data_IF_309471280241
#
_entry.id   IF_309471280241
#
_cell.length_a   1.000
_cell.length_b   1.000
_cell.length_c   1.000
_cell.angle_alpha   90.00
_cell.angle_beta   90.00
_cell.angle_gamma   90.00
#
_symmetry.space_group_name_H-M   'P 1'
#
loop_
_entity.id
_entity.type
_entity.pdbx_description
1 polymer ?
#
# COMPACT_ATOMS: atom_id res chain seq x y z
N UNK A 1 13.58 -3.73 17.82
CA UNK A 1 12.97 -2.91 17.10
C UNK A 1 12.31 -3.30 15.49
N UNK A 2 11.52 -2.26 15.28
CA UNK A 2 10.78 -2.96 13.80
C UNK A 2 12.09 -2.62 12.82
N UNK A 3 12.91 -3.15 12.50
CA UNK A 3 14.02 -3.04 11.41
C UNK A 3 13.09 -3.25 10.29
N UNK A 4 13.55 -2.67 9.13
CA UNK A 4 12.44 -3.16 7.76
C UNK A 4 11.21 -2.76 7.56
N UNK A 5 10.14 -2.19 8.61
CA UNK A 5 8.94 -1.43 8.76
C UNK A 5 8.96 -0.04 9.24
N UNK A 6 8.24 0.80 8.33
CA UNK A 6 7.95 2.33 9.13
C UNK A 6 6.16 1.76 9.48
N UNK A 7 6.04 2.93 10.18
CA UNK A 7 4.34 3.07 10.38
C UNK A 7 3.77 4.97 10.33
N UNK A 8 3.06 4.79 9.94
CA UNK A 8 1.98 6.27 9.76
C UNK A 8 1.12 5.99 10.52
N UNK A 9 0.65 7.16 11.43
CA UNK A 9 0.06 6.62 12.35
C UNK A 9 -1.73 6.95 12.60
N UNK A 10 -2.46 5.98 12.58
CA UNK A 10 -3.91 6.02 12.44
C UNK A 10 -4.58 7.76 13.16
N UNK A 11 -5.27 7.82 12.46
CA UNK A 11 -5.95 9.04 12.90
C UNK A 11 -7.01 8.67 13.92
N UNK A 12 -7.02 9.60 14.95
CA UNK A 12 -7.82 9.64 16.13
C UNK A 12 -9.29 9.29 16.01
N UNK A 13 -9.51 10.27 14.94
CA UNK A 13 -11.18 9.68 14.37
C UNK A 13 -11.44 9.61 12.86
N UNK A 14 -11.76 8.96 12.23
CA UNK A 14 -12.40 8.70 10.83
C UNK A 14 -13.48 9.74 10.18
N UNK A 15 -12.87 10.29 9.36
CA UNK A 15 -14.53 10.94 8.68
C UNK A 15 -15.60 10.48 7.72
N UNK A 16 -16.29 9.88 8.11
CA UNK A 16 -17.51 9.17 8.06
C UNK A 16 -19.17 10.26 7.96
N UNK A 17 -19.08 10.40 6.52
CA UNK A 17 -20.40 11.23 5.84
C UNK A 17 -20.81 10.13 4.79
N UNK A 18 -22.19 10.84 4.33
CA UNK A 18 -22.66 10.48 2.86
C UNK A 18 -22.41 10.86 2.19
N UNK A 19 -22.19 10.25 1.08
CA UNK A 19 -21.13 11.02 -0.13
C UNK A 19 -22.16 10.56 -1.44
N UNK A 20 -23.07 11.60 -1.53
CA UNK A 20 -23.88 11.56 -2.21
C UNK A 20 -23.55 11.23 -3.95
N UNK A 21 -21.92 11.50 -3.82
CA UNK A 21 -20.87 11.37 -5.19
C UNK A 21 -20.26 10.28 -5.27
N UNK A 22 -20.77 9.44 -4.26
CA UNK A 22 -20.26 8.08 -4.38
C UNK A 22 -21.56 6.70 -4.79
N UNK A 23 -21.63 7.18 -6.01
CA UNK A 23 -22.39 6.42 -7.12
C UNK A 23 -22.09 5.89 -8.20
N UNK A 24 -23.04 5.13 -8.83
CA UNK A 24 -22.40 4.45 -10.04
C UNK A 24 -23.89 4.21 -11.01
N UNK A 25 -24.79 4.52 -10.69
CA UNK A 25 -26.04 4.44 -11.48
C UNK A 25 -25.70 6.01 -12.40
N UNK A 26 -25.43 7.02 -12.00
CA UNK A 26 -25.83 8.65 -12.67
C UNK A 26 -24.21 8.92 -12.64
N UNK A 27 -23.62 10.11 -13.44
CA UNK A 27 -22.92 10.82 -13.61
C UNK A 27 -23.40 12.32 -12.74
N UNK A 28 -22.24 12.28 -11.36
CA UNK A 28 -22.61 13.77 -10.76
C UNK A 28 -22.29 14.93 -11.31
N UNK A 29 -23.05 15.81 -11.49
CA UNK A 29 -22.62 17.29 -11.83
C UNK A 29 -21.54 17.26 -11.41
N UNK A 30 -20.07 18.22 -12.05
CA UNK A 30 -18.86 18.80 -11.64
C UNK A 30 -17.99 17.75 -11.02
N UNK A 31 -18.22 16.71 -11.24
CA UNK A 31 -17.44 15.65 -11.21
C UNK A 31 -16.10 15.29 -12.29
N UNK A 32 -15.33 14.34 -11.82
CA UNK A 32 -14.08 13.93 -13.12
C UNK A 32 -14.46 12.66 -13.18
N UNK A 33 -14.03 12.42 -14.27
CA UNK A 33 -14.35 11.29 -15.35
C UNK A 33 -13.15 11.41 -16.34
N UNK A 34 -12.21 10.24 -16.35
CA UNK A 34 -11.08 10.50 -16.92
C UNK A 34 -10.08 9.06 -16.54
N UNK A 35 -9.42 9.00 -18.22
CA UNK A 35 -8.59 8.08 -17.66
C UNK A 35 -7.07 8.90 -17.46
N UNK A 36 -6.35 8.37 -16.37
CA UNK A 36 -4.72 8.25 -16.42
C UNK A 36 -4.08 7.50 -16.66
N UNK A 37 -2.97 7.98 -18.04
CA UNK A 37 -1.95 6.92 -18.37
C UNK A 37 -1.03 6.86 -17.29
N UNK A 38 -0.40 6.54 -16.88
CA UNK A 38 1.00 6.56 -16.23
C UNK A 38 2.14 5.44 -16.32
N UNK A 39 2.91 6.35 -16.12
CA UNK A 39 4.80 5.35 -16.18
C UNK A 39 5.70 5.51 -15.34
N UNK A 40 5.39 4.09 -14.59
CA UNK A 40 7.00 3.94 -13.47
C UNK A 40 7.64 3.79 -14.00
N UNK A 41 8.69 4.22 -13.50
CA UNK A 41 9.96 3.40 -13.19
C UNK A 41 10.68 2.62 -12.39
N UNK A 42 10.75 1.48 -12.38
CA UNK A 42 11.56 1.00 -11.13
C UNK A 42 12.72 0.78 -10.86
N UNK A 43 12.84 1.72 -9.91
CA UNK A 43 14.42 2.23 -8.91
C UNK A 43 15.11 1.25 -8.63
N UNK A 44 14.21 0.28 -8.12
CA UNK A 44 14.83 -1.40 -7.64
C UNK A 44 14.13 -2.50 -8.91
N UNK A 45 14.42 -3.65 -8.35
CA UNK A 45 13.83 -4.37 -8.95
C UNK A 45 12.55 -4.75 -8.12
N UNK A 46 11.25 -4.94 -8.51
CA UNK A 46 10.56 -5.62 -8.21
C UNK A 46 10.09 -7.82 -8.33
N UNK A 47 9.49 -7.97 -7.27
CA UNK A 47 8.93 -9.18 -7.58
C UNK A 47 7.40 -8.71 -6.65
N UNK A 48 6.89 -9.74 -7.80
CA UNK A 48 5.28 -9.54 -7.49
C UNK A 48 4.71 -11.25 -8.07
N UNK A 49 4.63 -11.52 -6.72
CA UNK A 49 4.47 -13.18 -7.13
C UNK A 49 3.52 -13.64 -7.96
N UNK A 50 3.32 -14.31 -8.79
CA UNK A 50 2.06 -14.87 -9.27
C UNK A 50 1.63 -15.85 -8.65
N UNK A 51 1.82 -16.39 -7.60
CA UNK A 51 1.52 -17.97 -6.81
C UNK A 51 1.58 -18.82 -6.79
N UNK A 52 2.46 -19.16 -8.36
CA UNK A 52 3.51 -20.33 -9.01
C UNK A 52 4.82 -20.39 -8.63
N UNK A 53 5.20 -21.79 -8.59
CA UNK A 53 6.85 -22.29 -8.51
C UNK A 53 7.31 -22.61 -9.80
N UNK A 54 8.23 -22.31 -10.35
CA UNK A 54 8.49 -22.66 -11.71
C UNK A 54 10.23 -23.60 -11.41
N UNK A 55 10.72 -23.95 -12.37
CA UNK A 55 12.04 -24.49 -11.95
C UNK A 55 13.20 -23.73 -13.48
N UNK A 56 14.18 -22.99 -12.63
CA UNK A 56 15.00 -22.70 -13.61
C UNK A 56 16.36 -23.66 -13.46
N UNK A 57 16.77 -24.67 -14.80
CA UNK A 57 16.94 -25.67 -14.33
C UNK A 57 16.59 -26.79 -13.33
N UNK A 58 17.90 -26.78 -12.36
CA UNK A 58 17.48 -27.70 -11.31
C UNK A 58 17.16 -26.59 -10.11
N UNK A 59 16.93 -25.64 -10.30
CA UNK A 59 16.41 -24.96 -9.28
C UNK A 59 15.28 -23.96 -8.78
N UNK A 60 14.42 -24.40 -8.10
CA UNK A 60 13.12 -23.59 -7.50
C UNK A 60 13.20 -22.34 -8.13
N UNK A 61 12.49 -21.81 -8.65
CA UNK A 61 12.22 -20.27 -8.61
C UNK A 61 10.78 -20.08 -8.33
N UNK A 62 10.59 -18.66 -7.25
CA UNK A 62 8.65 -18.29 -7.49
C UNK A 62 8.89 -17.23 -8.41
N UNK A 63 7.64 -17.79 -9.56
CA UNK A 63 7.49 -17.16 -10.86
C UNK A 63 6.75 -15.65 -10.24
N UNK A 64 7.33 -15.00 -10.73
CA UNK A 64 6.32 -13.09 -11.05
C UNK A 64 5.22 -13.23 -11.70
N UNK A 65 4.34 -12.10 -11.21
CA UNK A 65 2.92 -11.93 -11.95
C UNK A 65 3.45 -11.57 -13.45
N UNK A 66 2.59 -12.40 -14.37
CA UNK A 66 2.97 -11.85 -15.93
C UNK A 66 1.15 -11.08 -16.41
N UNK A 67 1.51 -9.80 -16.99
CA UNK A 67 0.70 -9.43 -17.41
C UNK A 67 0.59 -9.46 -18.97
N UNK A 68 -0.47 -9.95 -19.86
CA UNK A 68 -0.52 -10.35 -21.03
C UNK A 68 1.02 -10.97 -22.01
N UNK A 69 1.01 -11.93 -21.21
CA UNK A 69 2.27 -12.21 -21.14
C UNK A 69 3.96 -11.58 -21.29
N UNK A 70 4.02 -10.28 -20.76
CA UNK A 70 5.38 -9.86 -20.56
C UNK A 70 5.35 -9.83 -18.96
N UNK A 71 6.42 -9.74 -17.95
CA UNK A 71 6.91 -9.36 -16.44
C UNK A 71 5.64 -7.94 -16.29
N UNK A 72 4.73 -7.72 -15.33
CA UNK A 72 3.96 -6.89 -15.15
C UNK A 72 3.38 -6.39 -13.39
N UNK A 73 2.78 -5.71 -13.50
CA UNK A 73 2.36 -5.44 -12.20
C UNK A 73 0.52 -5.55 -12.11
N UNK A 74 -0.24 -6.57 -11.71
CA UNK A 74 -1.30 -6.58 -11.87
C UNK A 74 -2.21 -5.34 -11.08
N UNK A 75 -2.95 -4.89 -11.89
CA UNK A 75 -3.88 -3.56 -11.19
C UNK A 75 -4.72 -3.90 -10.38
N UNK A 76 -5.08 -4.74 -9.68
CA UNK A 76 -5.40 -5.39 -8.25
C UNK A 76 -4.30 -5.29 -7.26
N UNK A 77 -2.87 -5.57 -7.43
CA UNK A 77 -1.86 -5.23 -6.39
C UNK A 77 -1.45 -3.43 -6.83
N UNK A 78 -1.24 -2.99 -7.69
CA UNK A 78 -1.98 -1.14 -7.63
C UNK A 78 -2.38 -0.74 -6.79
N UNK A 79 -3.90 -1.26 -7.39
CA UNK A 79 -4.80 -0.68 -6.17
C UNK A 79 -4.68 -0.83 -4.44
N UNK A 80 -3.85 -1.97 -3.78
CA UNK A 80 -4.05 -2.06 -3.02
C UNK A 80 -2.75 -1.01 -2.17
N UNK A 81 -1.79 -0.65 -3.71
CA UNK A 81 -0.66 0.10 -2.72
C UNK A 81 -0.83 1.45 -3.08
N UNK A 82 -1.87 2.10 -3.70
CA UNK A 82 -2.90 3.07 -3.87
C UNK A 82 -3.63 2.92 -2.84
N UNK A 83 -4.47 2.25 -2.35
CA UNK A 83 -5.63 2.40 -1.30
C UNK A 83 -5.11 2.17 0.17
N UNK A 84 -3.46 1.96 0.29
CA UNK A 84 -3.02 1.67 1.45
C UNK A 84 -2.40 3.06 1.75
N UNK A 85 -1.88 4.15 0.36
CA UNK A 85 -1.63 5.23 0.80
C UNK A 85 -2.32 6.34 1.10
N UNK A 86 -3.52 6.49 -0.05
CA UNK A 86 -4.73 7.01 0.13
C UNK A 86 -5.35 7.03 1.59
N UNK A 87 -5.35 5.85 2.29
CA UNK A 87 -6.01 5.83 3.85
C UNK A 87 -4.61 6.31 4.90
N UNK A 88 -3.67 6.56 4.52
CA UNK A 88 -2.81 7.03 5.04
C UNK A 88 -2.83 8.30 5.12
N UNK A 89 -3.26 8.80 4.58
CA UNK A 89 -2.97 10.22 4.03
C UNK A 89 -4.79 11.13 4.31
N UNK A 90 -5.32 10.17 4.48
CA UNK A 90 -7.04 10.84 4.77
C UNK A 90 -7.28 10.10 6.33
N UNK A 91 -8.30 10.91 6.42
CA UNK A 91 -9.20 10.29 7.93
C UNK A 91 -9.82 9.03 7.51
N UNK A 92 -9.37 8.06 6.89
CA UNK A 92 -9.77 6.90 6.98
C UNK A 92 -10.07 5.61 7.58
N UNK A 93 -10.75 4.75 7.58
CA UNK A 93 -11.02 3.45 8.68
C UNK A 93 -9.60 2.41 7.94
N UNK A 94 -9.75 1.43 8.46
CA UNK A 94 -8.65 0.25 8.05
C UNK A 94 -9.09 -0.41 7.05
N UNK A 95 -10.73 -0.81 7.16
CA UNK A 95 -11.63 -2.20 6.40
C UNK A 95 -11.62 -3.30 7.20
N UNK A 96 -10.78 -3.30 8.34
CA UNK A 96 -10.61 -4.29 9.24
C UNK A 96 -11.52 -4.30 10.79
N UNK A 97 -12.07 -5.16 11.27
CA UNK A 97 -12.54 -4.98 13.05
C UNK A 97 -11.39 -5.68 13.59
N UNK A 98 -10.61 -5.26 14.22
CA UNK A 98 -9.73 -6.91 15.33
C UNK A 98 -10.43 -7.35 15.93
N UNK A 99 -9.94 -8.14 16.57
CA UNK A 99 -10.91 -9.71 17.16
C UNK A 99 -9.97 -8.99 18.13
N UNK A 100 -10.16 -9.67 19.57
CA UNK A 100 -10.07 -9.51 21.24
C UNK A 100 -8.49 -10.21 21.19
N UNK A 101 -8.55 -11.56 20.81
CA UNK A 101 -7.60 -12.83 21.19
C UNK A 101 -7.53 -13.17 20.16
N UNK A 102 -5.83 -13.34 19.46
CA UNK A 102 -5.23 -14.01 18.82
C UNK A 102 -4.28 -14.85 19.00
N UNK A 103 -4.29 -15.99 18.24
CA UNK A 103 -2.65 -17.07 18.04
C UNK A 103 -1.67 -15.75 17.45
N UNK A 104 -0.44 -15.71 18.33
CA UNK A 104 0.68 -15.95 17.46
C UNK A 104 1.69 -16.52 17.58
N UNK A 105 2.64 -16.44 16.39
CA UNK A 105 3.56 -17.11 16.47
C UNK A 105 5.08 -16.18 17.28
N UNK A 106 5.62 -16.57 18.02
CA UNK A 106 6.65 -16.31 18.79
C UNK A 106 8.06 -16.92 18.94
N UNK A 107 9.05 -16.74 19.08
CA UNK A 107 10.59 -17.07 19.46
C UNK A 107 10.76 -17.58 21.16
N UNK A 108 9.72 -16.66 22.07
CA UNK A 108 9.31 -16.81 22.95
C UNK A 108 8.65 -17.75 23.92
N UNK A 109 7.91 -18.48 23.04
CA UNK A 109 7.17 -19.52 23.31
C UNK A 109 5.28 -18.86 23.67
N UNK A 110 5.56 -17.39 23.59
CA UNK A 110 3.78 -17.12 23.91
C UNK A 110 3.30 -17.18 22.96
N UNK A 111 2.06 -17.84 22.53
CA UNK A 111 1.04 -18.32 21.45
C UNK A 111 0.51 -17.08 21.40
N UNK A 112 -0.10 -16.38 22.41
CA UNK A 112 -1.43 -15.87 22.45
C UNK A 112 -1.32 -14.16 22.53
N UNK A 113 -2.15 -13.64 22.34
CA UNK A 113 -2.05 -12.33 22.79
C UNK A 113 -3.65 -11.10 22.40
N UNK A 114 -3.94 -10.25 23.12
CA UNK A 114 -5.11 -9.79 23.11
C UNK A 114 -4.49 -8.22 23.19
N UNK A 115 -5.58 -7.15 22.27
CA UNK A 115 -5.54 -6.00 22.25
C UNK A 115 -6.51 -5.26 23.36
N UNK A 116 -5.87 -4.43 24.07
CA UNK A 116 -6.73 -4.07 25.16
C UNK A 116 -8.09 -2.83 24.73
N UNK A 117 -8.82 -3.28 25.50
CA UNK A 117 -10.27 -2.76 25.05
C UNK A 117 -9.82 -1.22 24.66
N UNK A 118 -9.03 0.12 24.14
CA UNK A 118 -8.48 0.91 24.32
C UNK A 118 -8.59 0.91 22.59
N UNK A 119 -7.42 -0.42 21.89
CA UNK A 119 -7.32 -0.19 21.08
C UNK A 119 -8.22 -0.77 19.91
N UNK A 120 -9.02 -1.76 20.66
CA UNK A 120 -10.22 -2.20 20.14
C UNK A 120 -11.22 -1.42 19.66
N UNK A 121 -11.26 -0.30 20.67
CA UNK A 121 -12.55 0.96 20.47
C UNK A 121 -11.98 2.25 19.39
N UNK A 122 -10.65 1.95 18.83
CA UNK A 122 -9.99 2.87 18.17
C UNK A 122 -11.15 3.17 16.65
N UNK A 123 -11.02 4.15 16.64
CA UNK A 123 -12.48 4.74 15.78
C UNK A 123 -11.86 4.05 14.04
N UNK A 124 -10.81 4.25 14.09
CA UNK A 124 -10.10 3.05 12.73
C UNK A 124 -10.45 2.03 12.60
N UNK A 125 -10.78 1.24 13.38
CA UNK A 125 -11.37 -0.12 13.38
C UNK A 125 -12.70 -0.53 13.40
N UNK A 126 -13.59 1.04 13.32
CA UNK A 126 -14.68 0.41 13.39
C UNK A 126 -15.54 0.56 11.45
N UNK A 127 -15.89 -0.23 10.95
CA UNK A 127 -16.32 -0.63 9.87
C UNK A 127 -17.10 0.32 9.34
N UNK A 128 -16.55 0.95 7.63
CA UNK A 128 -17.83 1.92 6.70
C UNK A 128 -19.01 1.13 6.76
N UNK A 129 -20.08 1.68 6.44
CA UNK A 129 -21.49 0.82 6.01
C UNK A 129 -21.31 2.01 4.28
N UNK A 130 -22.80 1.12 3.92
CA UNK A 130 -22.71 1.35 2.88
C UNK A 130 -23.28 3.25 2.26
N UNK A 131 -23.91 3.85 3.66
CA UNK A 131 -24.23 4.88 4.03
C UNK A 131 -22.97 6.16 4.37
N UNK A 132 -22.71 5.62 5.56
CA UNK A 132 -21.44 6.37 6.16
C UNK A 132 -20.18 6.22 5.67
N UNK A 133 -19.67 6.56 5.03
CA UNK A 133 -18.01 6.20 4.25
C UNK A 133 -17.43 6.81 4.55
N UNK A 134 -15.82 6.76 5.10
CA UNK A 134 -14.56 7.60 4.83
C UNK A 134 -14.27 7.98 3.56
N UNK A 135 -13.48 8.63 3.16
CA UNK A 135 -12.90 8.83 1.83
C UNK A 135 -12.25 7.35 1.00
N UNK A 136 -11.33 6.75 1.83
CA UNK A 136 -10.71 5.33 0.96
C UNK A 136 -11.87 4.30 0.45
N UNK A 137 -13.23 4.23 1.53
CA UNK A 137 -14.22 3.49 1.18
C UNK A 137 -15.05 3.82 0.24
N UNK A 138 -15.18 5.19 -0.16
CA UNK A 138 -15.62 6.13 -0.87
C UNK A 138 -15.09 5.75 -2.64
N UNK A 139 -13.78 6.17 -2.42
CA UNK A 139 -12.92 6.24 -3.81
C UNK A 139 -12.72 4.25 -4.34
N UNK A 140 -12.38 3.79 -3.10
CA UNK A 140 -11.45 2.33 -3.64
C UNK A 140 -12.63 1.35 -3.01
N UNK A 141 -13.79 1.78 -2.65
CA UNK A 141 -15.06 0.59 -2.56
C UNK A 141 -14.75 0.20 -0.99
N UNK A 142 -15.74 -0.22 -0.15
CA UNK A 142 -15.84 -1.40 0.28
C UNK A 142 -17.17 -2.92 0.05
N UNK A 143 -17.20 -3.88 0.93
CA UNK A 143 -18.15 -4.89 0.66
C UNK A 143 -19.35 -4.29 0.10
N UNK A 144 -20.05 -4.59 -0.72
CA UNK A 144 -21.39 -3.89 -1.64
C UNK A 144 -21.45 -2.70 -1.70
N UNK A 145 -20.13 -2.46 -1.65
CA UNK A 145 -20.14 -0.88 -3.22
C UNK A 145 -19.03 -1.08 -3.87
N UNK A 146 -19.36 -0.92 -5.06
CA UNK A 146 -18.35 -0.79 -5.87
C UNK A 146 -17.38 0.40 -5.80
N UNK A 147 -16.34 0.15 -6.75
CA UNK A 147 -14.96 1.49 -6.42
C UNK A 147 -15.41 2.69 -7.57
N UNK A 148 -14.93 3.42 -7.22
CA UNK A 148 -15.20 4.38 -8.31
C UNK A 148 -13.74 4.56 -9.12
N UNK A 149 -12.28 3.98 -8.86
CA UNK A 149 -11.64 3.51 -9.46
C UNK A 149 -11.40 2.40 -9.94
N UNK A 150 -10.83 1.84 -10.84
CA UNK A 150 -10.67 1.12 -11.72
C UNK A 150 -8.64 1.03 -11.96
N UNK A 151 -7.93 0.64 -11.58
CA UNK A 151 -6.65 0.18 -11.92
C UNK A 151 -6.16 -1.00 -12.93
N UNK A 152 -5.85 -0.54 -13.95
CA UNK A 152 -5.90 -1.54 -14.74
C UNK A 152 -4.29 -2.22 -14.72
N UNK A 153 -3.95 -3.35 -15.61
CA UNK A 153 -2.85 -4.09 -15.48
C UNK A 153 -1.49 -2.78 -15.92
N UNK A 154 -0.13 -3.16 -15.34
CA UNK A 154 1.13 -2.14 -15.81
C UNK A 154 1.63 -3.31 -16.47
N UNK A 155 1.98 -3.25 -17.76
CA UNK A 155 3.14 -3.66 -18.43
C UNK A 155 4.60 -3.63 -18.26
N UNK A 156 5.57 -3.90 -18.19
CA UNK A 156 6.96 -3.82 -18.32
C UNK A 156 7.61 -4.29 -19.68
N UNK A 157 8.72 -3.24 -19.98
CA UNK A 157 9.50 -3.49 -21.03
C UNK A 157 10.44 -4.05 -20.83
N UNK A 158 10.80 -5.10 -19.83
CA UNK A 158 12.00 -5.59 -19.87
C UNK A 158 11.31 -7.16 -19.72
N UNK A 159 11.88 -8.08 -19.48
CA UNK A 159 11.98 -9.52 -19.29
C UNK A 159 12.61 -9.95 -17.63
N UNK A 160 11.82 -10.86 -17.17
CA UNK A 160 12.44 -11.05 -15.88
C UNK A 160 13.92 -11.52 -16.08
N UNK A 161 14.47 -11.12 -14.01
CA UNK A 161 15.52 -11.41 -14.20
C UNK A 161 15.89 -12.56 -12.72
N UNK A 162 16.44 -13.12 -12.31
CA UNK A 162 16.63 -13.69 -11.32
C UNK A 162 17.43 -12.92 -10.20
N UNK A 163 16.83 -12.78 -8.99
CA UNK A 163 16.94 -12.30 -7.90
C UNK A 163 17.02 -13.30 -6.49
N UNK A 164 18.08 -13.43 -5.50
CA UNK A 164 17.88 -13.63 -4.53
C UNK A 164 17.27 -12.59 -3.52
N UNK A 165 16.07 -12.79 -3.28
CA UNK A 165 15.10 -12.49 -2.27
C UNK A 165 15.48 -13.43 -0.37
N UNK A 166 15.75 -12.69 0.47
CA UNK A 166 15.67 -13.15 1.97
C UNK A 166 13.91 -13.56 2.04
N UNK A 167 13.87 -14.53 2.17
CA UNK A 167 12.27 -15.29 2.96
C UNK A 167 11.58 -13.68 3.62
N UNK A 168 10.46 -13.26 3.72
CA UNK A 168 9.89 -12.04 4.39
C UNK A 168 8.53 -12.68 5.11
N UNK A 169 8.77 -12.70 6.47
CA UNK A 169 7.18 -13.07 7.26
C UNK A 169 6.90 -11.46 7.27
N UNK A 170 5.13 -11.12 7.52
CA UNK A 170 4.60 -10.59 8.29
C UNK A 170 5.36 -10.30 9.90
N UNK A 171 5.48 -9.33 10.30
CA UNK A 171 5.54 -8.62 11.29
C UNK A 171 4.50 -9.44 12.63
N UNK A 172 4.44 -10.16 13.35
CA UNK A 172 3.39 -10.64 14.30
C UNK A 172 2.74 -9.44 14.80
N UNK A 173 1.29 -10.01 15.12
CA UNK A 173 0.79 -8.69 15.71
C UNK A 173 1.18 -7.74 16.73
N UNK A 174 1.84 -8.75 18.15
CA UNK A 174 2.63 -7.88 19.04
C UNK A 174 3.77 -7.15 18.41
N UNK A 175 4.14 -7.47 17.50
CA UNK A 175 4.82 -6.24 16.78
C UNK A 175 4.04 -4.36 16.67
N UNK A 176 3.01 -4.77 16.50
CA UNK A 176 2.32 -4.11 16.08
C UNK A 176 2.40 -2.50 16.45
N UNK A 177 2.67 -2.92 17.86
CA UNK A 177 2.49 -1.83 19.02
C UNK A 177 3.55 -1.89 20.15
N UNK A 178 3.33 -1.17 21.32
CA UNK A 178 3.48 -1.44 22.46
C UNK A 178 2.86 -2.74 22.99
N UNK A 179 3.65 -4.04 23.61
CA UNK A 179 3.26 -4.82 24.15
C UNK A 179 4.22 -5.09 24.92
N UNK A 180 3.30 -5.88 26.12
CA UNK A 180 3.74 -6.37 27.27
C UNK A 180 3.24 -7.69 27.41
N UNK A 181 4.26 -8.41 28.74
CA UNK A 181 3.46 -9.82 28.94
C UNK A 181 2.70 -9.52 30.17
N UNK A 182 1.97 -10.46 30.68
CA UNK A 182 1.03 -10.42 30.96
C UNK A 182 0.87 -12.04 31.49
N UNK A 183 1.17 -12.49 32.90
CA UNK A 183 0.89 -13.62 33.32
C UNK A 183 -0.38 -13.48 34.61
N UNK A 184 -1.04 -14.27 33.68
CA UNK A 184 -2.49 -14.69 34.81
C UNK A 184 -1.95 -15.99 35.87
N UNK A 185 -0.57 -16.40 35.71
CA UNK A 185 -0.86 -17.18 36.75
C UNK A 185 -1.20 -18.69 36.07
N UNK A 186 -1.86 -18.77 34.83
CA UNK A 186 -2.44 -20.44 34.01
C UNK A 186 -1.59 -20.35 33.16
N UNK A 187 -1.74 -18.62 31.88
CA UNK A 187 -0.86 -18.47 30.88
C UNK A 187 -0.25 -17.05 30.45
N UNK A 188 0.88 -17.17 30.06
CA UNK A 188 1.06 -15.91 29.49
C UNK A 188 0.89 -15.55 28.42
N UNK A 189 0.31 -13.99 27.85
CA UNK A 189 -0.16 -13.46 26.82
C UNK A 189 0.99 -12.03 26.74
N UNK A 190 0.57 -11.69 25.17
CA UNK A 190 1.08 -10.86 25.27
C UNK A 190 0.04 -9.81 25.30
N UNK A 191 0.06 -8.50 25.98
CA UNK A 191 -1.35 -7.69 25.92
C UNK A 191 -0.63 -6.24 25.02
N UNK A 192 -1.18 -6.17 23.84
CA UNK A 192 -1.43 -4.86 22.89
C UNK A 192 -1.43 -3.37 23.64
N UNK A 193 -1.28 -2.75 24.03
CA UNK A 193 -2.39 -1.69 24.72
C UNK A 193 -1.57 -0.28 23.29
N UNK A 194 -1.32 -0.12 22.33
CA UNK A 194 -0.89 0.91 21.71
C UNK A 194 -0.68 0.38 20.04
N UNK A 195 -1.21 1.02 19.41
CA UNK A 195 -1.02 0.83 17.56
C UNK A 195 0.21 1.69 17.55
N UNK A 196 1.25 1.44 16.60
CA UNK A 196 1.98 2.13 15.51
C UNK A 196 1.34 2.95 14.68
N UNK A 197 0.53 2.10 13.98
CA UNK A 197 -0.28 2.68 12.66
C UNK A 197 -0.31 1.82 11.68
N UNK A 198 -0.37 2.15 10.34
CA UNK A 198 -0.51 1.82 8.88
C UNK A 198 1.16 1.30 8.91
N UNK A 199 1.31 -0.35 8.25
CA UNK A 199 2.56 -0.67 8.11
C UNK A 199 3.06 -0.23 6.95
N UNK A 200 4.13 0.16 6.39
CA UNK A 200 5.20 0.26 5.31
C UNK A 200 6.73 -0.54 5.29
N UNK A 201 6.78 -1.11 4.29
CA UNK A 201 7.17 -1.97 4.09
C UNK A 201 9.05 -0.99 3.67
N UNK A 202 9.63 -0.25 5.01
CA UNK A 202 10.81 0.42 4.52
C UNK A 202 12.21 0.20 5.23
N UNK A 203 13.25 0.28 4.43
CA UNK A 203 14.65 -0.23 4.83
C UNK A 203 14.93 -1.69 5.45
N UNK A 204 15.51 -2.14 5.65
CA UNK A 204 16.45 -3.38 6.10
C UNK A 204 15.96 -4.03 7.43
N UNK A 205 15.68 -5.13 7.64
CA UNK A 205 15.25 -5.71 8.40
C UNK A 205 16.26 -6.31 9.37
N UNK A 206 15.90 -6.99 10.36
CA UNK A 206 17.63 -7.50 10.83
C UNK A 206 17.84 -9.01 9.92
N UNK A 207 18.89 -8.94 9.70
CA UNK A 207 19.33 -10.42 9.02
C UNK A 207 19.31 -11.07 9.92
N UNK A 208 18.61 -12.44 9.12
CA UNK A 208 18.51 -13.84 10.09
C UNK A 208 19.89 -14.40 10.03
N UNK A 209 20.32 -14.97 11.17
CA UNK A 209 21.69 -15.75 11.13
C UNK A 209 21.60 -16.78 9.89
N UNK A 210 20.63 -17.51 10.46
CA UNK A 210 20.06 -18.28 8.71
C UNK A 210 19.70 -17.19 8.10
N UNK A 211 20.24 -17.19 6.93
CA UNK A 211 19.47 -16.86 5.68
C UNK A 211 19.13 -17.59 4.82
N UNK A 212 17.58 -18.11 4.68
CA UNK A 212 17.10 -18.41 3.61
C UNK A 212 16.53 -17.72 2.11
N UNK A 213 17.49 -17.65 1.74
CA UNK A 213 17.55 -17.00 -0.18
C UNK A 213 16.56 -18.10 -0.03
N UNK A 214 15.68 -17.18 -1.05
CA UNK A 214 14.85 -17.59 -2.17
C UNK A 214 15.49 -17.37 -3.56
N UNK A 215 15.21 -17.89 -4.82
CA UNK A 215 15.26 -17.22 -6.12
C UNK A 215 13.93 -17.07 -6.48
N UNK A 216 13.75 -15.56 -6.84
CA UNK A 216 12.77 -15.27 -7.44
C UNK A 216 12.88 -13.93 -8.84
N UNK A 217 11.64 -14.79 -9.72
CA UNK A 217 11.04 -13.70 -11.14
C UNK A 217 11.08 -12.17 -10.54
N UNK A 218 12.26 -11.28 -11.11
CA UNK A 218 11.57 -9.56 -10.80
C UNK A 218 11.67 -8.85 -12.00
N UNK A 219 11.06 -7.87 -11.77
CA UNK A 219 10.63 -6.84 -13.00
C UNK A 219 11.92 -6.22 -12.85
N UNK A 220 13.34 -6.08 -13.32
CA UNK A 220 14.64 -5.40 -13.24
C UNK A 220 14.72 -4.03 -12.48
N UNK A 221 15.67 -3.22 -12.61
CA UNK A 221 15.91 -1.86 -12.14
C UNK A 221 15.66 -1.15 -13.64
N UNK A 222 15.27 -0.30 -14.00
CA UNK A 222 14.74 0.68 -15.08
C UNK A 222 14.05 0.10 -15.80
N UNK A 223 13.22 -0.61 -15.39
CA UNK A 223 11.85 -0.95 -16.21
C UNK A 223 11.08 -0.13 -16.16
N UNK A 224 10.37 0.47 -17.57
CA UNK A 224 9.10 0.89 -17.32
C UNK A 224 7.78 0.80 -17.31
N UNK A 225 7.38 0.45 -16.46
CA UNK A 225 5.65 -0.07 -15.92
C UNK A 225 4.70 1.08 -16.45
N UNK A 226 4.06 0.93 -18.00
CA UNK A 226 2.93 1.55 -18.25
C UNK A 226 1.84 1.22 -18.24
N UNK A 227 0.53 1.36 -17.44
CA UNK A 227 -0.75 1.32 -17.21
C UNK A 227 -1.89 2.36 -17.16
N UNK A 228 -2.41 2.09 -16.96
CA UNK A 228 -4.05 3.42 -16.67
C UNK A 228 -4.82 3.47 -15.61
N UNK A 229 -5.18 4.33 -14.68
CA UNK A 229 -6.15 3.97 -13.70
C UNK A 229 -7.45 4.57 -14.54
N UNK A 230 -8.52 4.59 -14.46
CA UNK A 230 -10.13 4.63 -15.19
C UNK A 230 -10.85 5.20 -13.69
N UNK A 231 -10.35 6.84 -13.85
CA UNK A 231 -11.83 7.54 -12.84
C UNK A 231 -13.30 8.04 -12.98
N UNK A 232 -14.19 7.95 -12.29
CA UNK A 232 -15.39 8.18 -12.31
C UNK A 232 -15.99 8.93 -11.13
N UNK A 233 -16.85 9.81 -11.40
CA UNK A 233 -17.48 10.99 -10.66
C UNK A 233 -16.77 11.59 -9.29
N UNK A 234 -15.29 11.38 -9.93
CA UNK A 234 -14.48 12.00 -8.51
C UNK A 234 -13.88 13.44 -8.57
N UNK A 235 -14.33 13.66 -7.41
CA UNK A 235 -14.17 15.15 -6.72
C UNK A 235 -12.46 15.94 -6.75
N UNK A 236 -12.48 17.20 -7.08
CA UNK A 236 -11.42 17.73 -7.33
C UNK A 236 -10.29 17.42 -5.82
N UNK A 237 -10.95 17.46 -4.72
CA UNK A 237 -10.30 17.49 -3.53
C UNK A 237 -9.82 15.85 -3.83
N UNK A 238 -10.47 14.39 -3.95
CA UNK A 238 -10.64 13.28 -3.60
C UNK A 238 -9.12 13.00 -5.31
N UNK A 239 -9.15 13.75 -6.02
CA UNK A 239 -8.05 13.80 -7.14
C UNK A 239 -6.97 14.20 -6.74
N UNK A 240 -6.93 15.35 -5.70
CA UNK A 240 -5.69 15.95 -4.67
C UNK A 240 -5.30 14.85 -4.25
N UNK A 241 -5.76 13.68 -3.37
CA UNK A 241 -5.35 12.88 -2.76
C UNK A 241 -4.66 11.72 -3.47
N UNK A 242 -5.48 11.28 -4.44
CA UNK A 242 -5.06 10.13 -5.06
C UNK A 242 -3.63 10.72 -6.01
N UNK A 243 -3.38 11.83 -6.31
CA UNK A 243 -1.91 12.35 -7.17
C UNK A 243 -0.92 12.20 -5.87
N UNK A 244 -1.65 12.48 -4.44
CA UNK A 244 -0.48 12.02 -3.30
C UNK A 244 -0.05 10.94 -3.25
N UNK A 245 -1.30 9.93 -3.56
CA UNK A 245 -1.25 8.25 -3.58
C UNK A 245 -0.70 7.99 -4.67
N UNK A 246 -0.52 8.45 -5.98
CA UNK A 246 0.14 8.12 -6.72
C UNK A 246 1.77 8.45 -6.92
N UNK A 247 1.98 9.34 -6.12
CA UNK A 247 3.27 9.96 -5.80
C UNK A 247 3.46 11.25 -6.62
N UNK A 248 2.70 11.56 -7.38
CA UNK A 248 2.87 13.02 -7.95
C UNK A 248 2.97 14.34 -7.35
N UNK A 249 2.25 14.47 -6.30
CA UNK A 249 2.03 15.97 -5.48
C UNK A 249 2.04 15.70 -4.32
N UNK A 250 2.70 15.65 -2.91
CA UNK A 250 3.96 15.53 -3.52
C UNK A 250 4.76 14.45 -3.85
N UNK A 251 5.72 14.88 -4.73
CA UNK A 251 6.64 14.11 -5.53
C UNK A 251 6.90 13.02 -4.52
N UNK A 252 6.89 11.63 -4.81
CA UNK A 252 7.84 10.66 -3.44
C UNK A 252 7.13 9.47 -4.46
N UNK A 253 8.58 8.29 -4.23
CA UNK A 253 8.37 7.05 -4.71
C UNK A 253 7.19 6.13 -3.89
N UNK A 254 6.90 4.83 -4.26
CA UNK A 254 6.05 3.62 -3.78
C UNK A 254 6.79 2.50 -3.78
N UNK A 255 6.53 1.64 -2.45
CA UNK A 255 6.92 0.00 -2.51
C UNK A 255 6.24 -0.29 -2.77
N UNK A 256 5.65 -1.62 -3.70
CA UNK A 256 5.13 -2.47 -4.21
C UNK A 256 5.56 -3.95 -4.08
N UNK A 257 5.29 -5.00 -4.19
CA UNK A 257 5.67 -6.41 -4.24
C UNK A 257 5.93 -6.84 -2.73
N UNK A 258 6.72 -7.79 -3.04
CA UNK A 258 7.62 -8.30 -1.78
C UNK A 258 8.69 -8.14 -1.60
N UNK A 259 9.56 -7.99 -0.16
CA UNK A 259 10.73 -7.88 -0.32
C UNK A 259 11.41 -6.77 0.13
N UNK A 260 10.16 -5.73 -0.02
CA UNK A 260 10.23 -4.57 0.52
C UNK A 260 11.59 -3.50 1.39
N UNK A 261 11.45 -4.91 2.43
CA UNK A 261 11.82 -4.73 3.81
C UNK A 261 13.72 -5.89 4.05
N UNK A 262 13.75 -6.22 2.98
CA UNK A 262 15.02 -7.14 2.63
C UNK A 262 15.96 -6.65 1.90
N UNK A 263 17.21 -7.22 2.71
CA UNK A 263 18.28 -7.01 1.46
C UNK A 263 18.61 -8.22 0.43
N UNK A 264 19.37 -7.86 -0.60
CA UNK A 264 18.98 -8.76 -2.02
C UNK A 264 20.80 -9.22 -1.59
N UNK A 265 21.02 -10.33 -1.84
CA UNK A 265 22.31 -11.38 -1.47
C UNK A 265 23.67 -10.56 -2.35
N UNK A 266 23.29 -10.38 -3.25
CA UNK A 266 25.08 -9.54 -4.14
C UNK A 266 24.70 -7.77 -4.13
N UNK A 267 24.20 -7.32 -3.63
CA UNK A 267 24.24 -6.16 -3.36
C UNK A 267 25.54 -5.15 -2.45
N UNK A 268 25.91 -4.86 -3.33
CA UNK A 268 27.56 -3.89 -2.50
C UNK A 268 26.97 -3.11 -1.88
N UNK A 269 26.02 -2.57 -1.79
CA UNK A 269 25.16 -1.42 -1.60
C UNK A 269 23.84 -1.15 -0.67
N UNK A 270 23.74 -0.45 0.44
CA UNK A 270 22.95 -0.30 1.07
C UNK A 270 21.30 0.18 0.65
N UNK A 271 20.98 0.58 -0.66
CA UNK A 271 20.30 0.48 -1.86
C UNK A 271 19.74 -1.01 -2.56
N UNK A 272 19.89 -1.90 -1.30
CA UNK A 272 19.91 -3.43 -1.53
C UNK A 272 17.81 -4.06 -1.29
N UNK A 273 17.22 -3.10 -1.48
CA UNK A 273 15.84 -3.65 -1.09
C UNK A 273 15.03 -3.88 -2.26
N UNK A 274 14.14 -4.37 -2.04
CA UNK A 274 12.77 -4.36 -3.56
C UNK A 274 12.02 -3.38 -3.57
N UNK A 275 11.28 -3.61 -4.75
CA UNK A 275 10.16 -3.33 -4.98
C UNK A 275 9.89 -1.37 -5.08
N UNK A 276 10.88 -0.63 -5.13
CA UNK A 276 10.69 0.81 -5.35
C UNK A 276 10.61 1.42 -6.67
N UNK A 277 8.93 1.75 -6.85
CA UNK A 277 9.03 2.90 -8.37
C UNK A 277 8.69 3.82 -7.88
N UNK A 278 9.01 4.67 -8.81
CA UNK A 278 8.56 6.06 -9.42
C UNK A 278 7.67 6.71 -10.45
N UNK A 279 6.78 7.55 -10.09
CA UNK A 279 5.71 7.86 -11.03
C UNK A 279 7.22 8.69 -12.07
N UNK A 280 7.15 8.86 -13.06
CA UNK A 280 7.79 9.46 -14.21
C UNK A 280 6.75 10.52 -15.40
N UNK A 281 5.54 9.65 -15.99
CA UNK A 281 5.12 10.20 -16.90
C UNK A 281 3.61 10.10 -16.30
N UNK A 282 2.23 11.10 -16.59
CA UNK A 282 1.28 10.86 -15.99
C UNK A 282 0.17 11.96 -17.14
N UNK A 283 -0.23 11.20 -17.96
CA UNK A 283 -1.37 12.25 -18.70
C UNK A 283 -2.36 11.84 -18.38
N UNK A 284 -3.40 12.86 -18.64
CA UNK A 284 -4.63 13.00 -18.27
C UNK A 284 -5.79 12.61 -19.79
N UNK A 285 -6.49 11.42 -19.87
CA UNK A 285 -7.13 11.94 -20.99
C UNK A 285 -9.04 11.82 -20.66
N UNK A 286 -9.37 12.35 -21.67
CA UNK A 286 -11.17 12.58 -21.81
C UNK A 286 -11.52 10.82 -22.01
N UNK A 287 -12.80 10.98 -21.92
CA UNK A 287 -13.32 9.31 -22.37
C UNK A 287 -12.83 9.07 -24.09
N UNK A 288 -12.61 10.02 -24.84
CA UNK A 288 -12.58 9.97 -25.94
C UNK A 288 -11.18 9.82 -26.71
N UNK A 289 -10.04 9.56 -25.36
CA UNK A 289 -8.87 9.41 -25.15
C UNK A 289 -7.86 10.87 -25.72
N UNK A 290 -8.10 12.02 -25.91
CA UNK A 290 -8.18 13.34 -25.86
C UNK A 290 -7.33 14.04 -24.91
N UNK A 291 -6.25 14.40 -24.58
CA UNK A 291 -5.31 14.49 -23.92
C UNK A 291 -6.20 16.13 -23.60
N UNK A 292 -6.10 16.00 -21.85
CA UNK A 292 -6.31 17.03 -21.10
C UNK A 292 -5.12 17.38 -20.14
N UNK A 293 -5.82 18.87 -19.81
CA UNK A 293 -4.64 20.04 -19.51
C UNK A 293 -5.52 20.02 -18.24
N UNK A 294 -5.24 19.11 -16.82
CA UNK A 294 -5.96 19.66 -15.34
C UNK A 294 -4.90 19.99 -14.42
N UNK A 295 -5.18 20.76 -13.72
CA UNK A 295 -4.39 21.79 -12.76
C UNK A 295 -4.16 20.40 -11.26
N UNK A 296 -2.74 19.89 -11.44
CA UNK A 296 -2.74 18.42 -9.93
C UNK A 296 -2.70 19.60 -8.78
N UNK A 297 -1.98 21.00 -9.10
CA UNK A 297 -1.99 21.64 -7.98
C UNK A 297 -3.17 22.08 -7.48
N UNK A 298 -3.64 22.71 -8.16
CA UNK A 298 -5.36 23.18 -7.95
C UNK A 298 -5.65 21.93 -7.35
N UNK A 299 -5.94 21.05 -7.74
CA UNK A 299 -6.35 19.26 -7.63
C UNK A 299 -5.71 19.07 -5.51
N UNK A 300 -4.30 19.41 -5.35
CA UNK A 300 -3.72 19.25 -4.54
C UNK A 300 -4.53 20.61 -3.22
N UNK A 301 -4.36 21.39 -3.86
CA UNK A 301 -4.80 22.49 -2.77
C UNK A 301 -6.08 22.24 -2.65
N UNK A 302 -6.99 21.42 -3.37
CA UNK A 302 -8.33 21.30 -2.91
C UNK A 302 -8.85 20.58 -1.58
N UNK A 303 -7.62 19.69 -1.86
CA UNK A 303 -7.42 18.22 -1.09
C UNK A 303 -6.76 19.01 0.32
N UNK A 304 -5.64 19.85 0.29
CA UNK A 304 -5.11 20.19 1.75
C UNK A 304 -6.30 21.01 2.02
N UNK A 305 -7.24 21.31 2.09
CA UNK A 305 -8.65 22.20 2.82
C UNK A 305 -9.44 20.88 2.96
N UNK A 306 -9.58 20.20 2.61
CA UNK A 306 -10.84 18.89 2.37
C UNK A 306 -10.88 18.53 4.38
N UNK A 307 -11.71 18.57 4.54
CA UNK A 307 -11.97 17.64 5.76
C UNK A 307 -11.81 16.29 6.02
N UNK A 308 -11.57 15.64 4.23
CA UNK A 308 -10.66 14.41 4.60
C UNK A 308 -9.17 14.38 4.86
N UNK A 309 -8.73 15.04 4.94
CA UNK A 309 -7.19 15.13 5.01
C UNK A 309 -7.11 14.65 6.14
N UNK A 310 -5.58 13.91 6.37
CA UNK A 310 -4.84 13.82 7.65
C UNK A 310 -3.40 14.49 7.26
N UNK A 311 -3.71 15.43 7.85
CA UNK A 311 -2.05 15.93 7.54
C UNK A 311 -0.98 15.26 8.12
N UNK A 312 -1.05 14.93 9.19
CA UNK A 312 -0.07 14.05 9.94
C UNK A 312 0.39 13.21 9.59
N UNK A 313 -0.49 11.75 8.64
CA UNK A 313 0.08 10.82 7.67
C UNK A 313 0.48 11.33 6.29
N UNK A 314 -0.35 12.14 6.32
CA UNK A 314 0.53 12.87 4.89
C UNK A 314 2.45 12.95 4.83
N UNK A 315 2.46 13.78 5.91
CA UNK A 315 3.73 14.36 6.01
C UNK A 315 4.38 13.18 6.98
N UNK A 316 3.95 11.93 7.86
CA UNK A 316 4.77 10.81 7.89
C UNK A 316 4.97 9.71 6.53
N UNK A 317 3.83 10.23 5.61
CA UNK A 317 4.29 9.35 4.34
C UNK A 317 4.99 9.77 3.22
N UNK A 318 4.92 10.70 3.83
CA UNK A 318 6.24 11.90 2.49
C UNK A 318 7.29 11.47 2.93
N UNK A 319 7.91 11.77 4.35
CA UNK A 319 9.04 11.57 4.90
C UNK A 319 9.66 9.34 4.59
N UNK A 320 8.68 8.91 4.86
CA UNK A 320 9.24 7.64 4.62
C UNK A 320 9.27 7.32 3.51
N UNK A 321 8.87 8.31 2.47
CA UNK A 321 8.68 8.37 0.62
C UNK A 321 9.66 9.00 -0.16
N UNK A 322 10.26 9.83 0.94
CA UNK A 322 11.83 11.22 -0.15
C UNK A 322 12.61 10.72 0.56
N UNK A 323 12.75 10.21 2.14
CA UNK A 323 14.16 10.12 2.61
C UNK A 323 14.98 8.81 2.80
N UNK A 324 14.62 7.69 2.02
CA UNK A 324 15.07 6.22 1.69
C UNK A 324 15.79 5.98 0.88
N UNK A 325 16.67 6.54 0.60
CA UNK A 325 18.17 5.96 -0.08
C UNK A 325 19.06 5.92 1.03
#
# INVERSE_FOLDING_TARGET
MNEGYRFVKLPAKVHRVEREYARHDRRVPDSISVRLDLTYEAEQPVHIGSGFKGLDGNVVVRCGAMVRGVPGVPGSSMKGVLRSRYEAITRSCTGHTLKNSRSLRSSTGITKGFFTKDVLSHDAFVPCTRELMCAACALFGLMSKRSRITVLDFEGDKAFVLEAMLEQFSPNDHHLGRCEIEDDGREKKFKISELRGRKFGMGHGPIPEKKQWQLVETIPKGTLLRGSVLLRNILREELGGLLVALGRHPASALKIGSGKGNLRKNAADFDASFGRIKLVELTWRDHAGKPLTEDARAAYEAFTKSADRWAEGENQLVALHQGAC
#
